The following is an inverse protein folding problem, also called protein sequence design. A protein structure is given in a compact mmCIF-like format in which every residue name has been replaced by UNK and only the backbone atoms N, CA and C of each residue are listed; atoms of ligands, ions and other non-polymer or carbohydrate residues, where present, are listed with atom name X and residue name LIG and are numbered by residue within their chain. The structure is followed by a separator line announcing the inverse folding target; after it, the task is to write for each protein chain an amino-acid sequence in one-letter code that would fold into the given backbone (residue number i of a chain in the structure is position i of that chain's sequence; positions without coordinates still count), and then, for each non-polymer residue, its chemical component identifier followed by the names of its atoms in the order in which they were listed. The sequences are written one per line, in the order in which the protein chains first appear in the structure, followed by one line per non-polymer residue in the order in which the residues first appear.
data_IF_728307582780
#
_entry.id   IF_728307582780
#
_cell.length_a   1.000
_cell.length_b   1.000
_cell.length_c   1.000
_cell.angle_alpha   90.00
_cell.angle_beta   90.00
_cell.angle_gamma   90.00
#
_symmetry.space_group_name_H-M   'P 1'
#
loop_
_entity.id
_entity.type
_entity.pdbx_description
1 polymer ?
#
# COMPACT_ATOMS: atom_id res chain seq x y z
N UNK A 1 42.48 -17.36 -48.95
CA UNK A 1 42.91 -18.78 -48.68
C UNK A 1 43.29 -18.54 -46.93
N UNK A 2 42.41 -19.29 -45.61
CA UNK A 2 42.32 -18.78 -44.31
C UNK A 2 43.58 -19.75 -43.44
N UNK A 3 43.17 -19.10 -42.08
CA UNK A 3 43.81 -19.79 -41.02
C UNK A 3 44.30 -18.85 -40.08
N UNK A 4 43.71 -18.44 -38.81
CA UNK A 4 42.87 -19.20 -38.05
C UNK A 4 42.71 -18.49 -36.35
N UNK A 5 41.45 -17.95 -36.36
CA UNK A 5 40.88 -17.20 -35.00
C UNK A 5 41.43 -18.68 -33.61
N UNK A 6 42.23 -18.29 -33.29
CA UNK A 6 42.47 -19.67 -32.21
C UNK A 6 43.27 -18.85 -30.47
N UNK A 7 43.57 -17.61 -30.72
CA UNK A 7 44.28 -17.32 -29.50
C UNK A 7 43.50 -16.55 -28.71
N UNK A 8 42.43 -15.72 -28.74
CA UNK A 8 41.55 -14.87 -28.26
C UNK A 8 40.52 -15.45 -27.58
N UNK A 9 39.75 -16.67 -27.77
CA UNK A 9 38.79 -16.96 -27.18
C UNK A 9 38.98 -17.96 -25.60
N UNK A 10 40.72 -18.08 -25.41
CA UNK A 10 41.00 -19.41 -24.47
C UNK A 10 41.55 -18.09 -23.26
N UNK A 11 41.65 -16.82 -23.25
CA UNK A 11 41.77 -15.65 -22.17
C UNK A 11 40.27 -15.34 -21.19
N UNK A 12 39.97 -15.18 -22.41
CA UNK A 12 38.16 -14.50 -21.43
C UNK A 12 37.58 -15.48 -20.64
N UNK A 13 37.74 -16.96 -20.93
CA UNK A 13 36.69 -18.00 -19.81
C UNK A 13 37.60 -18.48 -18.48
N UNK A 14 38.85 -18.14 -19.00
CA UNK A 14 39.44 -18.31 -17.45
C UNK A 14 39.47 -17.49 -16.56
N UNK A 15 39.04 -15.95 -16.82
CA UNK A 15 38.31 -15.28 -15.69
C UNK A 15 36.99 -14.91 -15.25
N UNK A 16 36.50 -15.57 -15.83
CA UNK A 16 34.83 -15.66 -15.91
C UNK A 16 34.23 -16.88 -14.66
N UNK A 17 35.51 -18.18 -14.43
CA UNK A 17 35.53 -19.18 -13.66
C UNK A 17 36.02 -18.84 -12.10
N UNK A 18 36.57 -17.89 -12.26
CA UNK A 18 37.48 -17.57 -10.56
C UNK A 18 36.60 -16.41 -10.18
N UNK A 19 35.47 -15.93 -10.52
CA UNK A 19 34.57 -15.14 -9.85
C UNK A 19 33.27 -15.75 -9.47
N UNK A 20 33.20 -17.20 -10.39
CA UNK A 20 32.01 -17.67 -9.59
C UNK A 20 32.25 -18.49 -8.57
N UNK A 21 33.05 -18.78 -8.14
CA UNK A 21 33.91 -19.87 -7.14
C UNK A 21 34.46 -19.02 -5.73
N UNK A 22 33.84 -17.99 -5.31
CA UNK A 22 34.36 -17.44 -4.26
C UNK A 22 32.91 -16.90 -3.36
N UNK A 23 31.83 -17.28 -3.74
CA UNK A 23 30.33 -17.19 -3.25
C UNK A 23 29.93 -18.44 -2.56
N UNK A 24 30.60 -19.47 -2.64
CA UNK A 24 29.85 -20.74 -1.98
C UNK A 24 30.78 -21.60 -1.10
N UNK A 25 31.01 -20.96 -0.15
CA UNK A 25 31.83 -21.05 0.98
C UNK A 25 31.42 -20.57 2.80
N UNK A 26 30.03 -20.48 2.46
CA UNK A 26 29.45 -19.76 4.09
C UNK A 26 28.22 -20.57 4.10
N UNK A 27 27.85 -22.02 4.53
CA UNK A 27 27.21 -22.87 4.94
C UNK A 27 27.49 -24.45 5.02
N UNK A 28 28.16 -24.71 6.20
CA UNK A 28 28.39 -25.58 6.38
C UNK A 28 28.67 -25.70 8.20
N UNK A 29 27.37 -25.79 8.75
CA UNK A 29 27.14 -26.07 10.45
C UNK A 29 26.10 -27.33 10.30
N UNK A 30 26.19 -28.18 11.03
CA UNK A 30 25.18 -29.17 10.88
C UNK A 30 23.87 -29.85 11.73
N UNK A 31 23.19 -30.00 10.84
CA UNK A 31 21.62 -30.39 11.21
C UNK A 31 21.65 -31.35 12.12
N UNK A 32 21.27 -31.51 13.52
CA UNK A 32 20.51 -32.10 13.82
C UNK A 32 20.30 -31.75 15.45
N UNK A 33 19.18 -31.60 16.14
CA UNK A 33 17.92 -32.40 16.80
C UNK A 33 16.83 -31.99 16.62
N UNK A 34 15.79 -32.65 17.26
CA UNK A 34 14.15 -32.44 17.18
C UNK A 34 13.80 -31.48 18.77
N UNK A 35 12.72 -30.86 18.72
CA UNK A 35 11.99 -31.35 19.88
C UNK A 35 11.82 -29.44 20.36
N UNK A 36 10.43 -28.66 20.30
CA UNK A 36 10.03 -27.57 20.57
C UNK A 36 10.63 -26.60 21.23
N UNK A 37 9.95 -25.19 19.91
CA UNK A 37 10.58 -24.06 20.40
C UNK A 37 11.21 -23.19 19.22
N UNK A 38 11.11 -23.20 17.65
CA UNK A 38 11.47 -23.01 16.33
C UNK A 38 10.35 -22.07 15.87
N UNK A 39 9.79 -20.82 16.90
CA UNK A 39 9.36 -19.85 16.03
C UNK A 39 10.03 -18.15 16.36
N UNK A 40 10.58 -18.19 17.64
CA UNK A 40 10.74 -16.95 18.53
C UNK A 40 11.86 -16.04 17.43
N UNK A 41 12.87 -16.35 16.80
CA UNK A 41 14.16 -16.02 16.58
C UNK A 41 14.01 -14.92 15.10
N UNK A 42 13.20 -14.87 14.65
CA UNK A 42 13.62 -14.14 13.37
C UNK A 42 13.13 -12.48 13.66
N UNK A 43 12.34 -12.15 14.13
CA UNK A 43 11.71 -10.60 14.11
C UNK A 43 12.76 -9.79 15.11
N UNK A 44 14.07 -10.75 15.99
CA UNK A 44 14.44 -9.50 16.75
C UNK A 44 15.48 -9.09 15.70
N UNK A 45 15.75 -9.01 14.65
CA UNK A 45 16.87 -8.91 14.03
C UNK A 45 16.49 -7.53 13.30
N UNK A 46 15.53 -7.45 13.12
CA UNK A 46 15.06 -6.49 12.11
C UNK A 46 13.83 -4.88 12.55
N UNK A 47 14.20 -5.43 14.16
CA UNK A 47 13.33 -4.32 15.09
C UNK A 47 14.40 -2.53 15.24
N UNK A 48 13.23 -1.65 14.32
CA UNK A 48 13.32 -0.64 14.53
C UNK A 48 14.10 -0.14 12.96
N UNK A 49 14.05 -1.58 11.70
CA UNK A 49 14.22 -0.87 10.55
C UNK A 49 13.04 -0.76 9.56
N UNK A 50 13.12 -0.63 8.70
CA UNK A 50 11.85 -0.36 7.50
C UNK A 50 12.21 -1.67 6.57
N UNK A 51 11.25 -2.45 6.54
CA UNK A 51 11.36 -3.66 5.42
C UNK A 51 10.77 -2.41 3.69
N UNK A 52 11.92 -2.86 3.05
CA UNK A 52 11.44 -2.66 1.54
C UNK A 52 11.83 -4.08 1.14
N UNK A 53 10.92 -3.84 -0.33
CA UNK A 53 10.91 -5.37 -1.46
C UNK A 53 12.75 -5.60 -1.55
N UNK A 54 12.98 -4.70 -1.53
CA UNK A 54 14.96 -4.96 -1.32
C UNK A 54 15.39 -4.77 -0.41
N UNK A 55 14.98 -4.83 0.79
CA UNK A 55 15.39 -5.72 2.31
C UNK A 55 15.37 -4.28 3.13
N UNK A 56 15.96 -5.02 4.22
CA UNK A 56 15.55 -3.69 5.63
C UNK A 56 16.51 -2.46 5.18
N UNK A 57 16.13 -1.10 5.71
CA UNK A 57 16.79 0.12 5.57
C UNK A 57 16.68 0.76 6.84
N UNK A 58 17.35 1.48 7.27
CA UNK A 58 17.41 2.49 8.11
C UNK A 58 15.93 3.70 8.33
N UNK A 59 15.62 4.43 9.23
CA UNK A 59 14.26 4.76 9.06
C UNK A 59 14.85 6.31 8.50
N UNK A 60 16.21 6.36 8.66
CA UNK A 60 16.52 7.73 8.24
C UNK A 60 16.62 7.70 6.43
N UNK A 61 16.79 6.54 5.88
CA UNK A 61 17.05 6.64 4.46
C UNK A 61 15.34 6.70 3.72
N UNK A 62 14.49 7.01 4.72
CA UNK A 62 13.16 6.81 4.20
C UNK A 62 12.61 7.55 3.25
N UNK A 63 13.12 9.04 3.94
CA UNK A 63 12.88 10.62 2.64
C UNK A 63 10.80 10.62 2.86
N UNK A 64 10.98 11.00 1.81
CA UNK A 64 9.81 11.94 1.26
C UNK A 64 8.47 10.28 1.01
N UNK A 65 7.25 10.29 1.73
CA UNK A 65 6.73 8.53 1.65
C UNK A 65 5.44 9.29 1.06
N UNK A 66 4.85 8.26 -0.01
CA UNK A 66 3.59 8.52 -0.06
C UNK A 66 3.23 6.74 0.68
N UNK A 67 2.60 6.71 1.44
CA UNK A 67 1.67 6.18 2.53
C UNK A 67 0.85 4.59 1.94
N UNK A 68 0.29 4.78 1.00
CA UNK A 68 -1.19 4.36 0.56
C UNK A 68 -0.93 4.06 -0.77
N UNK A 69 -0.41 3.72 -1.79
CA UNK A 69 -0.55 3.57 -3.63
C UNK A 69 -0.59 2.57 -4.00
N UNK A 70 -1.55 1.75 -5.03
CA UNK A 70 -0.91 0.83 -5.46
C UNK A 70 -0.31 0.81 -6.89
N UNK A 71 0.58 0.58 -6.93
CA UNK A 71 1.53 -0.03 -8.40
C UNK A 71 1.18 -0.94 -9.22
N UNK A 72 0.83 -2.11 -9.03
CA UNK A 72 0.37 -3.26 -9.60
C UNK A 72 -0.92 -3.65 -8.98
N UNK A 73 -2.25 -4.07 -9.61
CA UNK A 73 -3.44 -4.60 -8.72
C UNK A 73 -4.25 -5.22 -9.95
N UNK A 74 -5.16 -5.85 -9.50
CA UNK A 74 -6.15 -6.33 -10.08
C UNK A 74 -7.60 -6.05 -8.88
N UNK A 75 -8.50 -5.19 -9.23
CA UNK A 75 -9.69 -5.45 -8.42
C UNK A 75 -10.78 -5.30 -9.22
N UNK A 76 -10.79 -5.90 -10.73
CA UNK A 76 -11.89 -6.13 -11.40
C UNK A 76 -12.89 -7.33 -10.69
N UNK A 77 -12.27 -8.73 -10.31
CA UNK A 77 -13.14 -9.75 -9.72
C UNK A 77 -14.11 -8.95 -8.18
N UNK A 78 -13.40 -8.00 -7.91
CA UNK A 78 -13.67 -6.94 -6.35
C UNK A 78 -15.31 -5.76 -6.77
N UNK A 79 -14.99 -5.04 -8.22
CA UNK A 79 -15.81 -4.08 -8.26
C UNK A 79 -16.31 -3.96 -9.33
N UNK A 80 -16.11 -5.06 -10.95
CA UNK A 80 -16.73 -4.93 -11.44
C UNK A 80 -17.90 -5.90 -11.73
N UNK A 81 -19.08 -5.15 -12.33
CA UNK A 81 -19.98 -5.84 -12.27
C UNK A 81 -20.65 -5.52 -13.77
N UNK A 82 -20.24 -6.73 -14.80
CA UNK A 82 -20.66 -6.51 -16.56
C UNK A 82 -22.12 -6.26 -16.69
N UNK A 83 -22.41 -5.18 -17.12
CA UNK A 83 -23.78 -4.98 -17.61
C UNK A 83 -24.72 -5.74 -18.46
N UNK A 84 -25.82 -5.37 -18.51
CA UNK A 84 -26.44 -6.23 -19.25
C UNK A 84 -26.87 -5.32 -20.43
N UNK A 85 -26.91 -4.59 -20.90
CA UNK A 85 -27.50 -3.87 -21.94
C UNK A 85 -26.02 -3.80 -22.55
N UNK A 86 -26.14 -4.11 -24.10
CA UNK A 86 -24.93 -4.74 -25.08
C UNK A 86 -24.09 -3.41 -24.91
N UNK A 87 -24.72 -2.13 -25.33
CA UNK A 87 -23.86 -0.93 -25.25
C UNK A 87 -22.78 -0.58 -24.36
N UNK A 88 -23.43 -0.79 -22.97
CA UNK A 88 -22.41 -0.61 -21.50
C UNK A 88 -21.77 -1.64 -21.46
N UNK A 89 -22.10 -3.23 -21.90
CA UNK A 89 -21.18 -4.04 -21.80
C UNK A 89 -19.89 -3.93 -22.82
N UNK A 90 -19.79 -3.45 -23.97
CA UNK A 90 -19.27 -2.83 -25.07
C UNK A 90 -18.14 -1.88 -24.70
N UNK A 91 -18.63 -0.85 -23.83
CA UNK A 91 -18.32 0.01 -23.12
C UNK A 91 -17.43 -0.50 -22.26
N UNK A 92 -17.94 -1.37 -21.41
CA UNK A 92 -17.14 -1.98 -19.95
C UNK A 92 -16.13 -2.88 -20.41
N UNK A 93 -16.41 -3.73 -21.83
CA UNK A 93 -14.88 -4.23 -21.94
C UNK A 93 -13.93 -4.04 -22.18
N UNK A 94 -14.04 -2.32 -22.77
CA UNK A 94 -13.50 -1.22 -24.21
C UNK A 94 -12.28 -0.83 -23.10
N UNK A 95 -11.14 -0.46 -23.92
CA UNK A 95 -9.96 -0.07 -23.35
C UNK A 95 -10.80 1.20 -22.98
N UNK A 96 -9.83 2.32 -21.92
CA UNK A 96 -9.84 3.46 -21.78
C UNK A 96 -8.96 4.55 -23.00
N UNK A 97 -9.67 5.31 -23.25
CA UNK A 97 -9.90 6.29 -24.63
C UNK A 97 -10.18 7.67 -23.90
N UNK A 98 -9.72 8.53 -24.42
CA UNK A 98 -10.01 10.04 -23.94
C UNK A 98 -11.59 10.10 -24.64
N UNK A 99 -12.17 9.52 -25.36
CA UNK A 99 -13.76 9.96 -25.52
C UNK A 99 -14.12 9.00 -24.77
N UNK A 100 -14.08 7.99 -23.92
CA UNK A 100 -14.56 7.50 -22.47
C UNK A 100 -14.30 7.90 -21.13
N UNK A 101 -13.67 8.88 -21.11
CA UNK A 101 -12.65 10.00 -19.46
C UNK A 101 -13.97 10.26 -18.63
N UNK A 102 -15.11 10.72 -19.64
CA UNK A 102 -15.66 11.75 -18.91
C UNK A 102 -16.79 10.28 -18.21
N UNK A 103 -16.96 9.16 -18.82
CA UNK A 103 -17.85 7.93 -17.88
C UNK A 103 -17.20 8.03 -16.64
N UNK A 104 -15.83 7.77 -16.75
CA UNK A 104 -14.97 7.09 -15.61
C UNK A 104 -15.04 8.42 -14.29
N UNK A 105 -15.03 9.49 -14.93
CA UNK A 105 -15.92 10.29 -13.48
C UNK A 105 -16.44 10.63 -12.77
N UNK A 106 -17.65 10.11 -13.63
CA UNK A 106 -19.13 9.47 -13.15
C UNK A 106 -19.44 7.99 -12.74
N UNK A 107 -18.37 7.11 -13.08
CA UNK A 107 -18.86 6.10 -12.09
C UNK A 107 -17.38 5.17 -12.33
N UNK A 108 -16.08 4.95 -12.09
CA UNK A 108 -14.87 4.73 -11.82
C UNK A 108 -15.20 3.07 -12.06
N UNK A 109 -16.17 2.21 -11.93
CA UNK A 109 -15.89 1.16 -12.13
C UNK A 109 -16.54 0.64 -13.65
N UNK A 110 -16.84 1.63 -14.30
CA UNK A 110 -17.69 1.36 -15.67
C UNK A 110 -17.25 0.44 -16.79
N UNK A 111 -15.81 0.58 -16.63
CA UNK A 111 -15.00 0.05 -17.68
C UNK A 111 -13.61 -0.90 -16.89
N UNK A 112 -13.64 -2.18 -16.78
CA UNK A 112 -13.33 -2.86 -16.35
C UNK A 112 -11.53 -2.84 -16.46
N UNK A 113 -10.80 -2.48 -17.20
CA UNK A 113 -9.56 -2.29 -17.73
C UNK A 113 -9.16 -0.93 -16.63
N UNK A 114 -9.72 -0.19 -16.33
CA UNK A 114 -9.58 0.83 -14.99
C UNK A 114 -9.54 0.49 -13.56
N UNK A 115 -9.63 -1.05 -13.74
CA UNK A 115 -9.58 -1.69 -11.94
C UNK A 115 -8.62 -2.30 -12.29
N UNK A 116 -7.57 -2.69 -13.46
CA UNK A 116 -6.50 -3.39 -13.40
C UNK A 116 -5.06 -2.74 -13.45
N UNK A 117 -4.05 -2.94 -13.45
CA UNK A 117 -2.78 -2.51 -13.92
C UNK A 117 -1.71 -3.46 -13.58
N UNK A 118 -1.45 -4.13 -14.18
CA UNK A 118 -0.50 -5.36 -14.63
C UNK A 118 1.12 -4.72 -15.44
N UNK A 119 1.53 -3.80 -15.92
CA UNK A 119 2.52 -3.20 -16.75
C UNK A 119 3.31 -2.61 -15.62
N UNK A 120 4.82 -3.29 -15.16
CA UNK A 120 5.40 -3.03 -14.08
C UNK A 120 6.20 -1.51 -15.20
N UNK A 121 6.40 -1.91 -16.34
CA UNK A 121 7.09 -0.46 -16.99
C UNK A 121 6.32 0.61 -17.30
N UNK A 122 4.72 0.29 -17.16
CA UNK A 122 3.89 1.59 -17.29
C UNK A 122 4.17 2.28 -15.77
N UNK A 123 3.65 1.44 -14.53
CA UNK A 123 3.92 1.41 -13.11
C UNK A 123 5.40 2.21 -12.62
N UNK A 124 6.55 2.07 -13.38
CA UNK A 124 7.76 2.45 -13.07
C UNK A 124 7.42 4.20 -13.96
N UNK A 125 7.33 4.21 -14.99
CA UNK A 125 7.09 5.49 -15.12
C UNK A 125 5.72 6.42 -14.64
N UNK A 126 5.32 5.64 -14.13
CA UNK A 126 4.16 6.82 -13.35
C UNK A 126 4.75 7.29 -12.19
N UNK A 127 5.46 6.16 -11.55
CA UNK A 127 6.07 6.47 -10.25
C UNK A 127 7.78 7.21 -10.43
N UNK A 128 8.10 7.35 -11.52
CA UNK A 128 9.08 8.49 -11.71
C UNK A 128 8.53 9.73 -11.30
N UNK A 129 7.13 10.06 -11.80
CA UNK A 129 6.84 11.09 -11.86
C UNK A 129 6.87 11.55 -10.41
N UNK A 130 6.93 10.98 -9.29
CA UNK A 130 6.97 11.17 -7.99
C UNK A 130 8.53 11.10 -7.65
N UNK A 131 9.00 10.13 -8.17
CA UNK A 131 10.52 10.42 -8.19
C UNK A 131 11.16 11.91 -8.14
N UNK A 132 11.06 12.25 -9.46
CA UNK A 132 11.80 13.23 -10.21
C UNK A 132 11.25 14.41 -9.41
N UNK A 133 10.19 14.52 -8.65
CA UNK A 133 10.10 15.74 -7.53
C UNK A 133 10.54 15.98 -6.04
N UNK A 134 11.30 14.66 -5.81
CA UNK A 134 12.26 14.67 -4.97
C UNK A 134 11.42 13.29 -4.06
N UNK A 135 10.67 12.76 -4.77
CA UNK A 135 9.60 11.15 -3.77
C UNK A 135 11.34 10.29 -3.41
N UNK A 136 11.18 9.39 -2.64
CA UNK A 136 11.91 8.64 -2.01
C UNK A 136 11.21 7.13 -1.80
N UNK A 137 10.01 7.11 -1.34
CA UNK A 137 9.15 5.88 -0.73
C UNK A 137 7.78 5.81 -0.93
N UNK A 138 7.28 4.77 -1.53
CA UNK A 138 6.16 4.53 -1.76
C UNK A 138 5.99 2.95 -0.59
N UNK A 139 5.00 3.75 0.23
CA UNK A 139 3.94 2.11 0.78
C UNK A 139 3.29 1.91 -0.28
N UNK A 140 3.31 0.68 -1.02
CA UNK A 140 2.27 -0.10 -1.82
C UNK A 140 1.58 -1.26 -0.70
N UNK A 141 -0.15 -1.30 -1.32
CA UNK A 141 -0.81 -1.70 -0.33
C UNK A 141 -1.71 -2.41 -1.22
N UNK A 142 -1.44 -3.40 -2.31
CA UNK A 142 -2.24 -4.40 -2.66
C UNK A 142 -2.47 -5.48 -2.20
N UNK A 143 -3.66 -5.82 -1.94
CA UNK A 143 -3.82 -6.83 -1.10
C UNK A 143 -3.63 -8.13 -1.69
N UNK A 144 -3.79 -9.30 -0.63
CA UNK A 144 -3.81 -10.79 -1.20
C UNK A 144 -5.40 -10.98 -1.76
N UNK A 145 -4.97 -11.31 -2.50
CA UNK A 145 -6.33 -11.87 -3.77
C UNK A 145 -6.52 -10.57 -4.86
N UNK A 146 -5.93 -9.39 -4.64
CA UNK A 146 -5.91 -8.55 -5.62
C UNK A 146 -5.08 -8.10 -5.92
N UNK A 147 -4.38 -9.36 -7.00
CA UNK A 147 -3.15 -8.88 -7.74
C UNK A 147 -1.81 -8.21 -7.78
N UNK A 148 -1.61 -8.16 -6.28
CA UNK A 148 -0.10 -8.14 -5.80
C UNK A 148 0.93 -8.99 -6.84
N UNK A 149 2.28 -8.32 -6.54
CA UNK A 149 3.26 -8.66 -7.32
C UNK A 149 4.33 -8.41 -6.76
N UNK A 150 4.79 -9.19 -5.68
CA UNK A 150 6.31 -8.72 -5.29
C UNK A 150 7.85 -8.70 -6.02
N UNK A 151 8.01 -9.43 -7.40
CA UNK A 151 8.86 -9.55 -7.95
C UNK A 151 8.35 -8.07 -8.80
N UNK A 152 7.23 -7.96 -9.35
CA UNK A 152 7.27 -6.52 -9.93
C UNK A 152 7.64 -5.39 -9.66
N UNK A 153 7.24 -5.53 -8.23
CA UNK A 153 7.43 -4.80 -7.57
C UNK A 153 9.28 -4.30 -7.31
N UNK A 154 9.69 -5.52 -6.67
CA UNK A 154 11.06 -4.78 -6.69
C UNK A 154 11.86 -4.83 -8.04
N UNK A 155 11.21 -4.89 -9.66
CA UNK A 155 11.77 -4.47 -10.61
C UNK A 155 11.65 -2.76 -10.74
N UNK A 156 10.67 -2.62 -10.33
CA UNK A 156 10.03 -1.05 -10.02
C UNK A 156 10.63 -0.13 -9.44
N UNK A 157 11.38 -0.86 -8.10
CA UNK A 157 12.56 -0.39 -7.20
C UNK A 157 13.47 -0.39 -7.60
N UNK A 158 13.93 -1.12 -8.22
CA UNK A 158 15.15 -0.66 -9.22
C UNK A 158 15.19 -0.18 -10.23
N UNK A 159 14.20 0.38 -10.96
CA UNK A 159 13.95 0.42 -12.17
C UNK A 159 14.04 2.28 -11.55
N UNK A 160 13.41 2.65 -10.66
CA UNK A 160 12.97 4.38 -10.03
C UNK A 160 13.96 4.63 -9.41
N UNK A 161 14.23 3.94 -8.76
CA UNK A 161 15.54 3.92 -7.34
C UNK A 161 14.34 4.44 -6.05
N UNK A 162 13.47 4.11 -6.17
CA UNK A 162 12.47 4.49 -5.38
C UNK A 162 12.43 3.03 -4.06
N UNK A 163 11.84 2.97 -2.61
CA UNK A 163 12.01 2.53 -1.69
C UNK A 163 10.53 1.52 -1.77
N UNK A 164 10.18 0.95 -2.18
CA UNK A 164 8.70 0.58 -2.19
C UNK A 164 8.93 -0.83 -0.49
N UNK A 165 7.90 -0.50 -0.09
CA UNK A 165 7.35 -1.41 1.19
C UNK A 165 6.21 -2.19 0.36
N UNK A 166 6.50 -3.26 0.09
CA UNK A 166 5.51 -3.71 0.10
C UNK A 166 4.29 -4.54 1.62
N UNK A 167 2.85 -4.22 0.82
CA UNK A 167 2.16 -5.01 2.45
C UNK A 167 1.60 -6.40 2.24
N UNK A 168 1.16 -6.66 3.42
CA UNK A 168 0.30 -8.15 3.90
C UNK A 168 -1.11 -8.21 4.50
N UNK A 169 -2.26 -8.69 4.09
CA UNK A 169 -3.59 -8.67 4.31
C UNK A 169 -4.13 -9.07 3.63
N UNK A 170 -5.54 -8.94 4.06
CA UNK A 170 -6.77 -9.54 3.85
C UNK A 170 -7.82 -8.40 3.00
N UNK A 171 -8.42 -7.84 2.18
CA UNK A 171 -9.06 -6.92 1.68
C UNK A 171 -10.70 -7.17 2.32
N UNK A 172 -11.61 -6.22 2.23
CA UNK A 172 -13.40 -6.60 2.08
C UNK A 172 -13.36 -8.01 1.34
N UNK A 173 -14.33 -8.41 2.04
CA UNK A 173 -14.89 -9.70 2.11
C UNK A 173 -15.14 -10.19 0.51
N UNK A 174 -15.24 -9.10 -0.66
CA UNK A 174 -15.68 -9.32 -1.82
C UNK A 174 -14.20 -9.57 -2.21
N UNK A 175 -13.02 -9.16 -2.08
CA UNK A 175 -11.49 -9.17 -2.58
C UNK A 175 -10.79 -9.92 -2.33
N UNK A 176 -11.49 -11.08 -1.08
CA UNK A 176 -11.10 -12.54 -0.95
C UNK A 176 -11.04 -13.26 -1.37
N UNK A 177 -9.72 -13.93 -1.88
CA UNK A 177 -9.69 -15.28 -2.43
C UNK A 177 -10.31 -16.21 -2.31
N UNK A 178 -10.54 -17.37 -3.21
CA UNK A 178 -11.71 -18.60 -2.72
C UNK A 178 -10.97 -19.56 -1.96
N UNK A 179 -11.89 -19.57 -0.60
CA UNK A 179 -11.35 -20.23 0.67
C UNK A 179 -10.89 -19.40 1.75
N UNK A 180 -10.89 -18.16 1.66
CA UNK A 180 -10.67 -17.31 3.27
C UNK A 180 -11.57 -17.83 3.96
N UNK A 181 -12.42 -17.80 3.67
CA UNK A 181 -13.98 -17.86 4.85
C UNK A 181 -13.99 -19.20 5.72
N UNK A 182 -12.85 -20.37 4.75
CA UNK A 182 -13.25 -21.43 5.58
C UNK A 182 -11.43 -21.38 6.60
N UNK A 183 -10.58 -20.64 6.39
CA UNK A 183 -9.17 -20.44 7.13
C UNK A 183 -10.03 -20.09 8.33
N UNK A 184 -8.99 -20.80 9.13
CA UNK A 184 -8.98 -20.62 10.93
C UNK A 184 -8.15 -19.39 10.91
N UNK A 185 -8.76 -18.63 11.99
CA UNK A 185 -7.81 -17.54 12.72
C UNK A 185 -6.49 -17.90 12.52
N UNK A 186 -5.90 -18.78 12.72
CA UNK A 186 -4.32 -19.14 12.76
C UNK A 186 -3.60 -19.28 11.75
N UNK A 187 -4.01 -19.69 10.85
CA UNK A 187 -4.05 -20.38 9.11
C UNK A 187 -3.97 -18.55 8.43
N UNK A 188 -4.65 -18.09 9.05
CA UNK A 188 -4.94 -16.36 8.41
C UNK A 188 -3.72 -15.67 9.18
N UNK A 189 -3.59 -15.78 10.15
CA UNK A 189 -2.21 -14.85 10.67
C UNK A 189 -0.93 -16.07 10.28
N UNK A 190 -0.91 -17.20 10.16
CA UNK A 190 0.42 -17.56 9.74
C UNK A 190 0.27 -17.58 8.39
N UNK A 191 -0.25 -16.88 7.45
CA UNK A 191 -0.14 -16.61 5.99
C UNK A 191 0.63 -15.24 6.13
N UNK A 192 0.15 -14.17 7.06
CA UNK A 192 0.61 -13.10 6.98
C UNK A 192 1.82 -12.95 7.93
N UNK A 193 2.11 -13.57 8.72
CA UNK A 193 3.00 -13.64 9.45
C UNK A 193 4.63 -14.13 8.30
N UNK A 194 3.87 -15.04 7.46
CA UNK A 194 4.78 -15.68 6.44
C UNK A 194 5.63 -14.65 5.24
N UNK A 195 4.02 -13.64 5.25
CA UNK A 195 4.80 -12.70 4.59
C UNK A 195 5.86 -12.04 4.75
N UNK A 196 5.72 -11.66 6.14
CA UNK A 196 6.47 -10.48 6.37
C UNK A 196 7.78 -11.00 6.99
N UNK A 197 7.72 -12.62 7.54
CA UNK A 197 8.97 -12.52 8.09
C UNK A 197 9.73 -13.55 7.31
N UNK A 198 9.09 -14.88 5.95
CA UNK A 198 10.13 -15.14 5.58
C UNK A 198 10.00 -14.89 4.00
N UNK A 199 8.59 -13.86 3.73
CA UNK A 199 8.46 -13.84 2.18
C UNK A 199 7.44 -14.18 1.49
N UNK A 200 6.68 -13.04 0.59
CA UNK A 200 5.77 -13.30 -0.32
C UNK A 200 5.27 -14.45 -1.13
N UNK A 201 4.36 -14.91 -1.70
CA UNK A 201 4.54 -15.97 -2.85
C UNK A 201 5.48 -16.68 -3.75
N UNK A 202 5.84 -17.42 -2.55
CA UNK A 202 7.35 -17.97 -3.02
C UNK A 202 8.39 -17.41 -3.09
N UNK A 203 8.48 -16.26 -2.49
CA UNK A 203 9.93 -15.64 -3.30
C UNK A 203 10.65 -15.00 -1.89
N UNK A 204 11.70 -14.34 -1.80
CA UNK A 204 12.32 -14.20 -0.39
C UNK A 204 12.32 -12.51 -0.10
N UNK A 205 10.78 -11.87 -1.09
CA UNK A 205 11.11 -10.32 -1.18
C UNK A 205 9.58 -10.24 0.14
N UNK A 206 9.51 -9.52 1.26
CA UNK A 206 9.06 -9.34 2.68
C UNK A 206 8.27 -8.44 2.46
N UNK A 207 7.37 -8.34 2.81
CA UNK A 207 5.85 -7.39 3.29
C UNK A 207 6.98 -6.58 4.22
N UNK A 208 6.45 -5.12 4.23
CA UNK A 208 7.24 -4.64 5.63
C UNK A 208 6.02 -3.95 6.34
N UNK A 209 4.92 -3.89 5.79
CA UNK A 209 3.18 -3.98 6.13
C UNK A 209 2.87 -4.06 6.45
N UNK A 210 1.07 -3.85 7.38
CA UNK A 210 0.09 -4.82 7.36
C UNK A 210 -1.00 -3.88 6.76
N UNK A 211 -1.73 -4.41 4.92
CA UNK A 211 -2.72 -3.61 4.61
C UNK A 211 -2.31 -4.10 3.34
N UNK A 212 -3.48 -3.49 2.80
CA UNK A 212 -4.71 -2.89 2.84
C UNK A 212 -5.87 -4.23 3.46
N UNK A 213 -6.17 -3.49 5.10
CA UNK A 213 -6.92 -4.48 5.31
C UNK A 213 -8.51 -4.14 5.59
N UNK A 214 -9.01 -4.45 4.72
CA UNK A 214 -10.13 -4.01 4.40
C UNK A 214 -11.42 -4.60 5.77
N UNK A 215 -12.54 -3.12 5.53
CA UNK A 215 -13.39 -3.38 6.43
C UNK A 215 -14.97 -2.33 5.65
N UNK A 216 -15.75 -3.29 5.49
CA UNK A 216 -16.98 -3.32 4.67
C UNK A 216 -17.93 -2.84 5.51
N UNK A 217 -19.22 -2.07 5.24
CA UNK A 217 -20.26 -1.64 6.15
C UNK A 217 -20.65 -2.53 6.62
N UNK A 218 -21.54 -2.54 7.94
CA UNK A 218 -21.47 -3.18 9.26
C UNK A 218 -20.22 -4.34 9.53
N UNK A 219 -19.05 -4.39 9.15
CA UNK A 219 -17.70 -4.86 9.94
C UNK A 219 -18.15 -6.39 9.94
N UNK A 220 -18.45 -7.01 8.90
CA UNK A 220 -18.42 -8.59 8.61
C UNK A 220 -17.80 -9.52 9.31
N UNK A 221 -18.35 -11.13 9.81
CA UNK A 221 -17.64 -11.51 10.61
C UNK A 221 -15.73 -11.77 9.93
N UNK A 222 -16.13 -12.50 8.96
CA UNK A 222 -14.93 -12.52 8.11
C UNK A 222 -13.96 -11.82 7.72
N UNK A 223 -14.17 -10.24 7.91
CA UNK A 223 -13.14 -9.47 7.68
C UNK A 223 -12.69 -9.01 9.51
N UNK A 224 -13.67 -9.11 10.70
CA UNK A 224 -13.31 -8.92 11.84
C UNK A 224 -12.18 -9.80 12.15
N UNK A 225 -12.46 -11.25 11.40
CA UNK A 225 -11.68 -12.19 11.47
C UNK A 225 -10.29 -12.01 11.41
N UNK A 226 -9.96 -11.49 9.87
CA UNK A 226 -8.97 -10.97 9.27
C UNK A 226 -8.50 -9.46 9.71
N UNK A 227 -8.89 -8.81 10.57
CA UNK A 227 -8.32 -7.81 11.42
C UNK A 227 -7.54 -8.25 12.87
N UNK A 228 -8.07 -9.38 13.05
CA UNK A 228 -7.89 -10.11 13.83
C UNK A 228 -6.30 -10.93 14.10
N UNK A 229 -6.37 -11.91 12.58
CA UNK A 229 -5.40 -12.33 12.00
C UNK A 229 -4.31 -11.34 12.07
N UNK A 230 -4.23 -9.97 11.73
CA UNK A 230 -3.44 -8.96 11.42
C UNK A 230 -2.81 -8.24 12.55
N UNK A 231 -3.39 -8.62 13.90
CA UNK A 231 -3.42 -8.24 14.99
C UNK A 231 -2.08 -9.26 15.54
N UNK A 232 -2.57 -10.36 15.46
CA UNK A 232 -1.44 -11.33 15.59
C UNK A 232 -0.27 -10.93 15.24
N UNK A 233 -0.48 -11.09 13.34
CA UNK A 233 0.87 -10.84 13.12
C UNK A 233 1.36 -9.71 13.36
N UNK A 234 0.71 -9.08 13.75
CA UNK A 234 1.80 -7.40 14.13
C UNK A 234 2.15 -7.49 15.57
N UNK A 235 1.90 -8.36 16.51
CA UNK A 235 1.94 -8.38 17.64
C UNK A 235 3.52 -9.85 17.51
N UNK A 236 3.04 -10.55 16.58
CA UNK A 236 4.91 -11.21 16.27
C UNK A 236 5.85 -10.91 15.64
N UNK A 237 5.37 -9.29 14.60
CA UNK A 237 6.51 -8.59 13.83
C UNK A 237 6.96 -7.33 14.51
N UNK A 238 6.18 -6.66 14.79
CA UNK A 238 6.15 -4.91 14.93
C UNK A 238 5.75 -4.09 13.98
N UNK A 239 5.57 -5.09 12.81
CA UNK A 239 4.85 -4.19 11.69
C UNK A 239 3.58 -3.48 11.99
N UNK A 240 3.58 -2.29 11.65
CA UNK A 240 2.42 -1.12 11.52
C UNK A 240 1.29 -1.66 10.59
N UNK A 241 -0.22 -1.41 10.62
CA UNK A 241 -1.35 -1.90 10.05
C UNK A 241 -2.11 -0.15 9.37
N UNK A 242 -2.30 -0.41 8.31
CA UNK A 242 -3.33 0.11 7.49
C UNK A 242 -4.80 -0.41 7.37
N UNK A 243 -5.84 0.37 7.42
CA UNK A 243 -7.52 -0.02 7.82
C UNK A 243 -7.97 0.62 6.66
N UNK A 244 -8.62 -0.11 5.82
CA UNK A 244 -9.16 0.85 4.58
C UNK A 244 -10.84 0.98 5.62
N UNK A 245 -11.23 1.61 6.00
CA UNK A 245 -12.85 1.89 5.94
C UNK A 245 -13.70 2.66 5.16
N UNK A 246 -14.81 1.61 4.99
CA UNK A 246 -16.09 1.79 4.47
C UNK A 246 -16.44 3.18 4.58
N UNK A 247 -16.32 4.08 3.79
CA UNK A 247 -16.68 5.61 3.81
C UNK A 247 -18.16 5.68 4.28
N UNK A 248 -18.83 4.94 3.70
CA UNK A 248 -20.35 5.04 3.90
C UNK A 248 -20.78 4.43 5.54
N UNK A 249 -19.72 4.26 6.41
CA UNK A 249 -20.07 4.18 8.14
C UNK A 249 -19.12 4.55 8.44
N UNK A 250 -19.46 4.85 9.72
CA UNK A 250 -18.65 5.32 10.78
C UNK A 250 -18.18 4.61 11.76
N UNK A 251 -17.49 3.37 11.29
CA UNK A 251 -16.79 2.08 12.02
C UNK A 251 -15.68 2.90 12.66
N UNK A 252 -14.90 3.42 12.47
CA UNK A 252 -13.32 3.65 12.94
C UNK A 252 -13.29 3.56 14.47
N UNK A 253 -13.82 3.44 15.29
CA UNK A 253 -14.15 3.55 16.89
C UNK A 253 -14.37 2.25 16.76
N UNK A 254 -15.34 1.23 16.21
CA UNK A 254 -15.33 -0.04 16.27
C UNK A 254 -13.83 -0.79 16.15
N UNK A 255 -13.59 -0.53 15.18
CA UNK A 255 -11.97 -0.57 14.71
C UNK A 255 -10.88 -0.75 15.33
N UNK A 256 -11.31 0.64 16.01
CA UNK A 256 -9.94 0.96 17.03
C UNK A 256 -10.17 -0.26 18.56
N UNK A 257 -11.28 0.19 18.61
CA UNK A 257 -11.70 -0.53 20.16
C UNK A 257 -10.91 -2.26 19.90
N UNK A 258 -11.47 -2.65 19.04
CA UNK A 258 -11.24 -4.20 18.31
C UNK A 258 -10.26 -4.52 18.42
N UNK A 259 -8.91 -3.64 17.52
CA UNK A 259 -7.42 -3.62 17.53
C UNK A 259 -6.80 -3.42 18.92
N UNK A 260 -7.28 -2.85 19.52
CA UNK A 260 -6.57 -2.13 21.06
C UNK A 260 -7.03 -3.15 21.98
N UNK A 261 -8.34 -3.99 21.52
CA UNK A 261 -8.50 -5.13 22.68
C UNK A 261 -7.54 -6.53 22.54
N UNK A 262 -7.31 -6.29 20.67
CA UNK A 262 -6.45 -7.77 20.51
C UNK A 262 -4.97 -7.64 21.32
N UNK A 263 -4.35 -6.20 21.62
CA UNK A 263 -3.19 -5.57 21.98
C UNK A 263 -2.28 -4.62 21.00
N UNK A 264 -2.81 -4.27 20.14
CA UNK A 264 -2.22 -2.98 18.97
C UNK A 264 -2.35 -2.02 19.58
N UNK A 265 -0.96 -1.08 20.23
CA UNK A 265 -0.67 -0.18 20.21
C UNK A 265 -2.09 0.92 19.40
N UNK A 266 -2.37 2.10 19.55
CA UNK A 266 -3.05 2.93 18.48
C UNK A 266 -2.15 3.70 17.74
N UNK A 267 -1.04 3.97 18.00
CA UNK A 267 0.43 4.71 17.18
C UNK A 267 0.66 3.63 16.64
N UNK A 268 0.05 2.07 16.31
CA UNK A 268 0.25 1.50 14.91
C UNK A 268 -0.35 1.10 14.37
N UNK A 269 -1.56 1.65 14.41
CA UNK A 269 -2.59 1.88 13.24
C UNK A 269 -2.98 2.70 12.50
N UNK A 270 -3.07 2.83 11.29
CA UNK A 270 -3.89 3.67 10.20
C UNK A 270 -5.08 3.33 9.81
N UNK A 271 -5.71 4.76 10.13
CA UNK A 271 -7.49 4.57 9.60
C UNK A 271 -7.25 5.02 8.54
N UNK A 272 -7.88 4.61 7.25
CA UNK A 272 -7.75 5.03 6.04
C UNK A 272 -8.84 5.70 5.30
N UNK A 273 -8.78 6.38 4.18
CA UNK A 273 -9.98 7.45 3.99
C UNK A 273 -10.33 8.28 4.68
N UNK A 274 -10.04 8.49 5.43
CA UNK A 274 -10.28 9.57 6.43
C UNK A 274 -11.22 11.17 6.02
N UNK A 275 -10.28 11.70 4.97
CA UNK A 275 -11.27 12.59 4.39
C UNK A 275 -12.35 12.54 3.77
N UNK A 276 -12.47 11.09 3.74
CA UNK A 276 -14.18 10.83 2.66
C UNK A 276 -15.58 11.89 4.19
N UNK A 277 -15.00 11.38 4.97
CA UNK A 277 -16.00 11.97 5.92
C UNK A 277 -15.43 14.04 6.44
N UNK A 278 -14.54 14.04 6.00
CA UNK A 278 -13.80 15.35 6.68
C UNK A 278 -14.72 16.78 6.41
N UNK A 279 -15.43 16.54 5.16
CA UNK A 279 -16.42 17.92 4.45
C UNK A 279 -17.67 17.68 5.32
N UNK A 280 -18.14 16.69 6.02
CA UNK A 280 -19.50 16.50 6.40
C UNK A 280 -18.87 16.35 8.36
N UNK A 281 -18.31 15.90 8.43
CA UNK A 281 -18.58 15.29 9.79
C UNK A 281 -16.74 15.67 10.85
N UNK A 282 -16.34 16.77 10.99
CA UNK A 282 -15.25 17.65 11.54
C UNK A 282 -15.18 17.12 12.55
N UNK A 283 -16.45 16.77 13.74
CA UNK A 283 -16.25 16.46 15.00
C UNK A 283 -16.05 14.99 15.44
N UNK A 284 -15.96 14.35 14.32
CA UNK A 284 -15.57 12.69 14.28
C UNK A 284 -14.47 12.24 14.10
N UNK A 285 -13.87 13.30 13.03
CA UNK A 285 -12.19 13.51 13.00
C UNK A 285 -11.86 13.57 14.34
N UNK A 286 -12.28 14.59 15.06
CA UNK A 286 -11.51 14.97 16.78
C UNK A 286 -11.47 14.16 17.59
N UNK A 287 -12.41 12.72 17.30
CA UNK A 287 -12.88 11.86 17.84
C UNK A 287 -11.85 10.65 18.01
N UNK A 288 -11.94 10.59 16.59
CA UNK A 288 -10.71 9.61 15.94
C UNK A 288 -9.15 9.72 16.39
N UNK A 289 -8.86 11.17 16.42
CA UNK A 289 -7.48 11.83 16.53
C UNK A 289 -7.20 11.36 18.42
N UNK A 290 -8.10 11.44 18.98
CA UNK A 290 -8.13 11.60 20.73
C UNK A 290 -7.45 10.38 21.22
N UNK A 291 -7.62 8.99 20.02
CA UNK A 291 -7.22 7.57 20.39
C UNK A 291 -5.97 7.53 19.89
N UNK A 292 -5.30 8.19 19.14
CA UNK A 292 -3.72 8.33 19.04
C UNK A 292 -3.43 7.77 18.07
N UNK A 293 -4.46 7.23 16.97
CA UNK A 293 -4.14 6.66 15.77
C UNK A 293 -3.83 7.49 14.63
N UNK A 294 -3.40 6.61 13.54
CA UNK A 294 -2.70 7.90 12.67
C UNK A 294 -3.87 7.92 12.11
N UNK A 295 -4.34 9.10 11.36
CA UNK A 295 -5.28 9.48 10.05
C UNK A 295 -4.72 9.59 8.93
N UNK A 296 -4.98 8.84 8.11
CA UNK A 296 -4.73 9.13 6.75
C UNK A 296 -5.60 9.41 5.39
N UNK A 297 -5.29 10.80 4.90
CA UNK A 297 -6.09 11.28 4.20
C UNK A 297 -5.34 11.23 2.89
N UNK A 298 -6.13 9.63 2.30
CA UNK A 298 -5.04 9.42 0.79
C UNK A 298 -6.04 9.97 0.09
N UNK A 299 -7.41 10.99 -0.35
CA UNK A 299 -8.05 10.74 -1.65
C UNK A 299 -7.05 11.93 -2.14
N UNK A 300 -5.70 12.85 -2.29
CA UNK A 300 -5.27 13.82 -2.95
C UNK A 300 -5.10 13.60 -4.62
N UNK A 301 -6.22 14.49 -4.55
CA UNK A 301 -6.55 14.45 -6.93
C UNK A 301 -7.58 13.38 -7.10
N UNK A 302 -8.02 12.85 -6.09
CA UNK A 302 -9.38 11.94 -6.52
C UNK A 302 -10.51 13.06 -6.25
N UNK A 303 -11.27 13.25 -7.45
CA UNK A 303 -12.51 14.09 -7.13
C UNK A 303 -13.23 13.83 -8.14
N UNK A 304 -13.78 12.38 -7.76
CA UNK A 304 -14.89 11.83 -8.95
C UNK A 304 -15.81 11.09 -7.96
N UNK A 305 -17.32 10.59 -9.01
CA UNK A 305 -18.18 10.29 -8.05
C UNK A 305 -18.28 8.45 -8.30
N UNK A 306 -18.77 7.62 -7.38
CA UNK A 306 -18.61 6.52 -7.14
C UNK A 306 -20.28 6.55 -7.77
N UNK A 307 -20.96 6.09 -9.02
CA UNK A 307 -21.66 5.84 -9.64
C UNK A 307 -22.71 4.54 -8.75
N UNK A 308 -23.69 4.68 -9.44
CA UNK A 308 -24.58 3.67 -8.97
C UNK A 308 -23.94 2.29 -9.36
N UNK A 309 -24.18 1.57 -8.12
CA UNK A 309 -24.88 1.33 -6.86
C UNK A 309 -24.60 2.46 -6.06
N UNK A 310 -23.46 3.09 -5.58
CA UNK A 310 -22.62 3.35 -4.31
C UNK A 310 -22.93 4.51 -4.47
N UNK A 311 -23.10 5.49 -5.40
CA UNK A 311 -23.39 6.79 -5.01
C UNK A 311 -22.53 8.05 -3.94
N UNK A 312 -21.42 7.65 -3.73
CA UNK A 312 -20.34 8.11 -3.05
C UNK A 312 -19.80 9.55 -3.86
N UNK A 313 -19.55 10.60 -3.28
CA UNK A 313 -19.13 11.73 -3.99
C UNK A 313 -17.51 11.92 -2.99
N UNK A 314 -15.97 11.70 -4.27
CA UNK A 314 -15.02 12.31 -3.56
C UNK A 314 -15.08 13.73 -3.01
N UNK A 315 -14.92 13.74 -1.95
CA UNK A 315 -14.27 15.31 -1.64
C UNK A 315 -13.44 15.79 -2.68
N UNK A 316 -13.68 17.28 -2.41
CA UNK A 316 -12.28 18.02 -2.85
C UNK A 316 -11.22 18.34 -2.01
N UNK A 317 -10.14 18.51 -3.25
CA UNK A 317 -8.73 18.89 -2.26
C UNK A 317 -8.77 19.63 -1.10
N UNK A 318 -9.59 21.41 -1.71
CA UNK A 318 -9.72 22.42 -0.70
C UNK A 318 -10.29 21.83 0.72
N UNK A 319 -11.65 20.68 0.81
CA UNK A 319 -12.16 20.23 1.96
C UNK A 319 -11.12 19.33 2.29
N UNK A 320 -10.24 18.31 1.80
CA UNK A 320 -9.12 17.89 2.50
C UNK A 320 -8.25 18.87 3.32
N UNK A 321 -7.90 19.95 2.56
CA UNK A 321 -6.84 20.86 3.09
C UNK A 321 -7.71 21.22 4.80
N UNK A 322 -8.63 21.88 4.51
CA UNK A 322 -9.47 22.56 5.75
C UNK A 322 -9.16 21.17 6.63
N UNK A 323 -9.49 20.35 6.67
CA UNK A 323 -10.03 18.75 7.57
C UNK A 323 -8.50 18.79 8.20
N UNK A 324 -7.71 18.78 7.14
CA UNK A 324 -6.15 18.36 7.72
C UNK A 324 -5.47 19.61 8.53
N UNK A 325 -5.68 21.15 8.14
CA UNK A 325 -5.53 22.15 9.30
C UNK A 325 -6.41 21.77 10.61
N UNK A 326 -7.75 21.45 10.54
CA UNK A 326 -8.12 21.79 11.84
C UNK A 326 -7.64 20.92 12.63
N UNK A 327 -6.97 19.38 12.53
CA UNK A 327 -6.74 18.51 13.06
C UNK A 327 -5.12 19.10 13.40
N UNK A 328 -5.13 19.47 12.54
CA UNK A 328 -2.94 20.26 12.93
C UNK A 328 -3.34 21.28 14.18
N UNK A 329 -4.42 22.57 13.79
CA UNK A 329 -4.86 23.30 14.70
C UNK A 329 -5.08 22.55 16.14
N UNK A 330 -5.62 21.48 16.45
CA UNK A 330 -6.55 20.58 17.46
C UNK A 330 -4.86 19.80 18.30
N UNK A 331 -4.13 19.82 17.32
CA UNK A 331 -2.42 19.23 17.96
C UNK A 331 -1.93 17.98 17.64
N UNK A 332 -3.07 17.85 16.47
CA UNK A 332 -2.62 15.88 15.63
C UNK A 332 -1.51 16.10 15.10
N UNK A 333 -0.84 16.67 14.49
CA UNK A 333 0.09 16.93 13.29
C UNK A 333 0.82 15.50 13.29
N UNK A 334 1.14 15.18 14.25
CA UNK A 334 1.63 14.13 14.49
C UNK A 334 1.33 12.69 14.10
N UNK A 335 -0.32 12.65 13.88
CA UNK A 335 -1.31 11.78 13.57
C UNK A 335 -1.98 11.70 12.20
N UNK A 336 -1.24 12.74 11.71
CA UNK A 336 -1.78 13.02 9.93
C UNK A 336 -0.50 12.27 8.61
N UNK A 337 -1.29 11.61 8.45
CA UNK A 337 -0.98 11.20 6.78
C UNK A 337 -1.22 11.40 5.56
N UNK A 338 -0.48 12.13 4.21
CA UNK A 338 -1.38 12.63 3.29
C UNK A 338 -0.63 11.87 1.85
N UNK A 339 -1.58 11.57 1.04
CA UNK A 339 -0.88 10.27 0.28
C UNK A 339 -2.11 10.81 -1.47
N UNK A 340 -2.33 9.69 -2.34
CA UNK A 340 -3.30 9.96 -3.04
C UNK A 340 -4.24 8.87 -3.40
N UNK A 341 -3.75 7.57 -2.73
CA UNK A 341 -4.27 6.30 -2.99
C UNK A 341 -4.78 5.88 -4.83
N UNK A 342 -3.75 5.84 -5.43
CA UNK A 342 -3.90 5.46 -6.80
C UNK A 342 -4.18 3.97 -6.95
N UNK A 343 -5.44 3.77 -7.15
CA UNK A 343 -5.52 2.29 -7.40
C UNK A 343 -6.77 2.60 -8.59
N UNK A 344 -6.85 3.13 -8.97
CA UNK A 344 -7.61 2.97 -10.87
C UNK A 344 -6.71 3.38 -12.05
N UNK A 345 -6.39 3.22 -12.81
CA UNK A 345 -6.08 3.81 -14.22
C UNK A 345 -5.81 4.71 -14.94
N UNK A 346 -7.62 5.24 -14.17
CA UNK A 346 -8.02 6.75 -14.38
C UNK A 346 -6.82 7.92 -13.48
N UNK A 347 -6.69 7.66 -12.56
CA UNK A 347 -5.23 8.69 -11.63
C UNK A 347 -4.42 8.40 -12.27
N UNK A 348 -3.70 7.87 -13.19
CA UNK A 348 -2.42 7.77 -13.86
C UNK A 348 -2.44 8.93 -14.86
N UNK A 349 -1.24 9.63 -15.21
CA UNK A 349 -1.20 10.79 -16.46
C UNK A 349 -1.03 10.07 -17.77
N UNK A 350 -0.67 8.54 -17.89
CA UNK A 350 -0.40 8.08 -19.08
C UNK A 350 -2.60 7.75 -19.58
N UNK A 351 -3.37 7.69 -18.66
CA UNK A 351 -4.38 7.48 -18.42
C UNK A 351 -5.13 8.85 -18.52
N UNK A 352 -4.93 10.20 -18.63
CA UNK A 352 -4.87 11.42 -18.49
C UNK A 352 -5.73 11.94 -17.09
N UNK A 353 -5.20 11.37 -16.24
CA UNK A 353 -5.05 11.59 -14.18
C UNK A 353 -3.96 12.73 -14.34
N UNK A 354 -3.65 12.62 -12.86
CA UNK A 354 -2.77 13.50 -12.14
C UNK A 354 -1.97 12.71 -12.00
N UNK A 355 -1.18 11.30 -11.66
CA UNK A 355 -0.27 10.92 -10.81
C UNK A 355 0.27 11.14 -9.89
N UNK A 356 0.97 10.43 -9.74
CA UNK A 356 1.67 10.55 -8.32
C UNK A 356 2.37 11.20 -7.78
N UNK A 357 2.64 12.35 -8.39
CA UNK A 357 3.33 13.65 -7.98
C UNK A 357 1.58 14.74 -8.20
N UNK A 358 0.92 14.59 -8.16
CA UNK A 358 -0.28 15.37 -7.89
C UNK A 358 -0.16 16.17 -6.53
N UNK A 359 -0.52 15.40 -5.18
CA UNK A 359 -0.40 15.88 -4.04
C UNK A 359 0.99 17.03 -4.06
N UNK A 360 1.56 17.28 -4.83
CA UNK A 360 2.81 17.92 -4.76
C UNK A 360 2.69 19.25 -5.49
N UNK A 361 2.72 19.11 -6.24
CA UNK A 361 2.00 19.77 -7.68
C UNK A 361 0.66 20.35 -7.37
N UNK A 362 -0.08 20.08 -6.45
CA UNK A 362 -1.63 20.89 -6.18
C UNK A 362 -1.80 20.74 -4.83
N UNK A 363 -1.86 19.72 -3.87
CA UNK A 363 -2.08 19.61 -2.68
C UNK A 363 -1.68 20.09 -1.62
N UNK A 364 -0.20 20.45 -1.63
CA UNK A 364 0.46 21.18 -0.89
C UNK A 364 0.34 22.95 -0.68
N UNK A 365 0.69 23.42 -2.26
CA UNK A 365 -0.12 24.80 -2.56
C UNK A 365 -1.43 24.54 -1.73
N UNK A 366 -2.81 23.31 -2.13
CA UNK A 366 -3.65 24.28 -0.89
C UNK A 366 -3.26 23.76 0.33
N UNK A 367 -3.05 23.15 0.60
CA UNK A 367 -2.36 23.20 2.17
C UNK A 367 -1.83 24.13 2.96
N UNK A 368 -1.12 24.99 1.84
CA UNK A 368 -0.32 26.04 2.44
C UNK A 368 -1.89 27.18 1.94
N UNK A 369 -2.25 27.15 1.05
CA UNK A 369 -3.57 28.73 0.98
C UNK A 369 -4.48 28.07 2.51
N UNK A 370 -4.67 26.96 2.96
CA UNK A 370 -5.52 26.96 4.29
C UNK A 370 -4.47 27.02 5.62
N UNK A 371 -3.47 27.34 5.32
CA UNK A 371 -2.51 27.90 6.52
C UNK A 371 -2.15 26.92 7.23
N UNK A 372 -1.29 25.99 6.59
CA UNK A 372 -0.49 24.64 6.88
C UNK A 372 0.99 25.00 6.76
N UNK A 373 1.35 25.73 7.89
CA UNK A 373 3.15 25.13 7.86
C UNK A 373 3.87 24.26 7.31
N UNK A 374 4.80 24.47 6.32
CA UNK A 374 6.34 23.77 5.69
C UNK A 374 6.67 22.96 6.70
N UNK A 375 6.75 22.70 7.79
CA UNK A 375 7.19 21.71 8.98
C UNK A 375 5.85 20.81 9.58
N UNK A 376 5.06 21.72 9.71
CA UNK A 376 3.68 20.42 9.17
C UNK A 376 3.56 19.52 8.17
N UNK A 377 3.68 19.94 7.00
CA UNK A 377 3.88 19.32 5.98
C UNK A 377 4.88 17.97 5.96
N UNK A 378 5.99 18.53 6.39
CA UNK A 378 7.39 17.82 6.58
C UNK A 378 6.87 16.73 7.86
N UNK A 379 6.09 17.11 8.80
CA UNK A 379 5.58 16.21 9.79
C UNK A 379 5.19 14.86 9.65
N UNK A 380 4.21 15.04 8.52
CA UNK A 380 2.91 14.22 7.71
C UNK A 380 3.73 13.71 6.57
N UNK A 381 4.66 14.06 5.96
CA UNK A 381 5.05 13.42 4.78
C UNK A 381 6.18 12.61 4.70
N UNK A 382 7.25 13.08 6.21
CA UNK A 382 8.74 12.22 6.48
C UNK A 382 8.75 11.68 8.04
N UNK A 383 8.25 12.80 8.92
CA UNK A 383 8.72 12.25 10.18
C UNK A 383 7.57 11.23 10.67
N UNK A 384 5.86 11.39 10.29
CA UNK A 384 4.90 10.37 10.59
C UNK A 384 5.49 9.02 9.97
N UNK A 385 5.59 9.14 8.32
CA UNK A 385 6.08 7.21 8.11
C UNK A 385 7.10 6.59 8.53
N UNK A 386 8.15 7.69 9.20
CA UNK A 386 9.63 7.25 9.37
C UNK A 386 9.42 6.71 11.04
N UNK A 387 8.60 7.33 11.71
CA UNK A 387 8.10 6.89 12.86
C UNK A 387 7.67 5.66 13.05
N UNK A 388 6.06 5.59 12.23
CA UNK A 388 5.21 4.49 12.28
C UNK A 388 6.05 3.05 11.38
N UNK A 389 6.56 3.28 10.08
CA UNK A 389 7.15 2.33 9.57
C UNK A 389 8.28 1.05 9.48
N UNK A 390 8.63 1.46 10.56
CA UNK A 390 10.04 1.09 11.90
C UNK A 390 9.39 -0.09 12.69
N UNK A 391 9.67 -1.18 12.36
CA UNK A 391 9.41 -2.04 13.24
C UNK A 391 9.43 -2.05 14.83
N UNK A 392 8.16 -2.08 15.39
CA UNK A 392 7.76 -1.81 16.73
C UNK A 392 6.88 -2.67 17.54
N UNK A 393 6.85 -3.33 18.65
CA UNK A 393 5.72 -3.55 19.77
C UNK A 393 5.49 -2.46 20.29
#
# INVERSE_FOLDING_TARGET
MPASCDCLLRNCVTNLVARVASLASYCRHEWVSHLTGGAVVTVVRDMGKIITVRGPIEPDELGITLMHEHLLFDFVDTYYVEAEEEEQRNLGRGPIVLSNRGVLYRNPFAISANLKHDSIVDAAREALAFKDIGGSSIVEQTPIGCGRDPVGLLEISTMTDLHIIASSGFYIAAGHPRGVRMLSLQELADTIIQDLVNGMDRTQIRAGFLGDLGTTSGLLDDEVKCLRAAAIAHLHTGAAMGVHLDPSDRQAMKVIGLLTTEGVRPDRIVLEHLDEPAEVEPDYLLRIAAEGVYMEFDGWGSEFYYGPPWNVVEPRDRARAVAVKRLIDAGHVERVLITHDIWLRQQMKTYGGDGFDCLFRYGLPTLREAGVADADIQTMLVDNPRRLLALSL
#
